data_IF_837873337260
#
_entry.id   IF_837873337260
#
_cell.length_a   1.000
_cell.length_b   1.000
_cell.length_c   1.000
_cell.angle_alpha   90.00
_cell.angle_beta   90.00
_cell.angle_gamma   90.00
#
_symmetry.space_group_name_H-M   'P 1'
#
loop_
_entity.id
_entity.type
_entity.pdbx_description
1 polymer ?
#
# COMPACT_ATOMS: atom_id res chain seq x y z
N UNK A 1 9.10 -11.94 -13.42
CA UNK A 1 10.49 -11.21 -12.74
C UNK A 1 11.00 -10.64 -12.91
N UNK A 2 11.80 -9.89 -14.08
CA UNK A 2 12.49 -8.69 -13.97
C UNK A 2 11.74 -7.27 -13.60
N UNK A 3 10.19 -6.99 -13.35
CA UNK A 3 9.24 -6.26 -12.77
C UNK A 3 9.21 -6.39 -11.25
N UNK A 4 9.54 -7.62 -11.02
CA UNK A 4 9.84 -7.78 -9.40
C UNK A 4 10.70 -7.45 -8.89
N UNK A 5 11.75 -7.90 -9.35
CA UNK A 5 13.32 -7.31 -8.97
C UNK A 5 13.09 -5.81 -9.09
N UNK A 6 12.55 -5.48 -10.30
CA UNK A 6 12.86 -4.08 -10.77
C UNK A 6 12.31 -2.97 -9.45
N UNK A 7 10.87 -3.33 -9.70
CA UNK A 7 9.88 -2.33 -8.02
C UNK A 7 10.45 -2.60 -6.60
N UNK A 8 11.09 -3.84 -6.47
CA UNK A 8 11.47 -4.62 -5.57
C UNK A 8 12.80 -3.88 -5.06
N UNK A 9 13.47 -3.82 -5.93
CA UNK A 9 14.98 -2.53 -6.04
C UNK A 9 14.40 -1.41 -5.86
N UNK A 10 13.34 -0.78 -6.07
CA UNK A 10 13.19 0.43 -6.11
C UNK A 10 12.13 0.98 -5.00
N UNK A 11 11.65 0.14 -4.30
CA UNK A 11 10.73 0.24 -3.05
C UNK A 11 10.67 -1.25 -2.53
N UNK A 12 10.86 -1.39 -0.78
CA UNK A 12 10.22 -2.55 -0.26
C UNK A 12 8.42 -3.09 -0.85
N UNK A 13 7.96 -2.13 -1.05
CA UNK A 13 6.63 -2.44 -1.30
C UNK A 13 6.70 -3.32 -2.48
N UNK A 14 7.36 -3.13 -3.57
CA UNK A 14 7.90 -4.29 -4.59
C UNK A 14 7.54 -5.74 -4.08
N UNK A 15 7.98 -5.99 -2.97
CA UNK A 15 7.67 -7.40 -2.45
C UNK A 15 6.66 -8.24 -2.50
N UNK A 16 5.10 -7.13 -2.54
CA UNK A 16 3.98 -7.45 -2.25
C UNK A 16 3.54 -7.97 -4.16
N UNK A 17 4.19 -7.79 -4.85
CA UNK A 17 4.20 -8.11 -6.32
C UNK A 17 4.06 -10.46 -6.64
N UNK A 18 4.76 -10.61 -5.28
CA UNK A 18 4.86 -11.94 -5.31
C UNK A 18 3.32 -12.28 -5.18
N UNK A 19 2.56 -11.73 -4.24
CA UNK A 19 1.33 -12.52 -4.23
C UNK A 19 0.77 -12.55 -5.13
N UNK A 20 0.46 -11.65 -5.78
CA UNK A 20 -0.72 -12.14 -7.07
C UNK A 20 -0.16 -12.82 -8.53
N UNK A 21 1.12 -13.44 -7.94
CA UNK A 21 2.07 -14.68 -9.07
C UNK A 21 1.45 -15.76 -7.91
N UNK A 22 1.69 -15.55 -6.53
CA UNK A 22 1.53 -17.40 -5.70
C UNK A 22 0.09 -17.15 -5.62
N UNK A 23 -0.68 -16.45 -6.21
CA UNK A 23 -2.34 -16.56 -5.96
C UNK A 23 -2.90 -17.04 -7.08
N UNK A 24 -1.91 -16.22 -8.64
CA UNK A 24 -2.13 -17.39 -10.11
C UNK A 24 -1.70 -18.34 -10.31
N UNK A 25 -0.58 -18.74 -9.39
CA UNK A 25 -0.10 -20.10 -9.82
C UNK A 25 -0.68 -21.16 -8.80
N UNK A 26 -1.21 -20.71 -7.54
CA UNK A 26 -2.23 -21.51 -6.96
C UNK A 26 -3.31 -22.02 -7.63
N UNK A 27 -4.29 -21.01 -8.24
CA UNK A 27 -5.09 -21.21 -8.76
C UNK A 27 -5.05 -22.16 -10.19
N UNK A 28 -3.34 -22.11 -11.02
CA UNK A 28 -3.06 -22.49 -12.42
C UNK A 28 -1.88 -23.97 -11.67
N UNK A 29 -2.46 -24.34 -10.47
CA UNK A 29 -1.16 -25.57 -9.91
C UNK A 29 -0.96 -26.57 -10.84
N UNK A 30 -2.63 -26.74 -11.27
CA UNK A 30 -2.36 -28.42 -12.16
C UNK A 30 -1.85 -28.24 -13.40
N UNK A 31 -1.85 -26.87 -14.41
CA UNK A 31 -0.77 -26.72 -15.75
C UNK A 31 0.37 -26.15 -15.16
N UNK A 32 0.79 -26.18 -14.28
CA UNK A 32 1.98 -25.62 -14.06
C UNK A 32 3.22 -26.80 -14.38
N UNK A 33 3.78 -27.03 -15.10
CA UNK A 33 5.09 -27.98 -15.68
C UNK A 33 6.05 -27.39 -16.27
N UNK A 34 7.07 -28.06 -16.22
CA UNK A 34 8.69 -27.51 -16.92
C UNK A 34 9.00 -25.83 -16.81
N UNK A 35 9.18 -25.65 -18.10
CA UNK A 35 9.55 -24.26 -17.36
C UNK A 35 8.57 -23.33 -17.33
N UNK A 36 7.45 -23.15 -17.50
CA UNK A 36 6.66 -22.67 -16.87
C UNK A 36 6.32 -22.33 -15.10
N UNK A 37 6.72 -23.52 -14.52
CA UNK A 37 6.71 -23.34 -13.31
C UNK A 37 8.18 -22.98 -12.41
N UNK A 38 9.15 -22.91 -13.53
CA UNK A 38 10.38 -22.49 -13.08
C UNK A 38 10.24 -20.47 -13.18
N UNK A 39 9.84 -20.50 -14.37
CA UNK A 39 9.45 -18.98 -14.64
C UNK A 39 8.28 -18.58 -13.40
N UNK A 40 7.16 -19.15 -12.75
CA UNK A 40 6.62 -19.22 -11.83
C UNK A 40 7.62 -18.67 -10.25
N UNK A 41 8.70 -19.63 -10.24
CA UNK A 41 9.29 -19.45 -9.04
C UNK A 41 10.39 -18.36 -9.33
N UNK A 42 10.54 -17.76 -10.28
CA UNK A 42 11.38 -16.94 -10.49
C UNK A 42 10.47 -15.48 -10.23
N UNK A 43 9.43 -15.57 -10.85
CA UNK A 43 8.45 -14.57 -10.42
C UNK A 43 8.58 -14.23 -9.15
N UNK A 44 8.60 -15.09 -8.43
CA UNK A 44 7.91 -14.68 -7.00
C UNK A 44 9.04 -14.66 -6.09
N UNK A 45 10.46 -15.53 -6.63
CA UNK A 45 11.82 -15.06 -5.60
C UNK A 45 12.32 -13.39 -6.20
N UNK A 46 11.74 -12.94 -7.81
CA UNK A 46 12.60 -11.57 -8.18
C UNK A 46 12.47 -10.62 -7.14
N UNK A 47 11.31 -10.15 -6.35
CA UNK A 47 11.11 -9.39 -5.26
C UNK A 47 12.18 -9.44 -4.77
N UNK A 48 12.18 -11.09 -3.73
CA UNK A 48 13.14 -11.15 -2.56
C UNK A 48 14.63 -10.54 -3.48
N UNK A 49 15.04 -10.89 -4.72
CA UNK A 49 16.21 -10.23 -4.72
C UNK A 49 16.43 -8.85 -5.29
N UNK A 50 15.48 -8.67 -5.75
CA UNK A 50 15.86 -7.17 -5.62
C UNK A 50 16.11 -6.29 -4.27
N UNK A 51 15.34 -6.52 -3.09
CA UNK A 51 14.96 -5.77 -2.13
C UNK A 51 16.31 -6.15 -1.06
N UNK A 52 16.49 -7.59 -1.37
CA UNK A 52 18.05 -8.16 -0.73
C UNK A 52 19.24 -7.64 -1.65
N UNK A 53 19.19 -7.35 -2.92
CA UNK A 53 20.27 -6.86 -3.12
C UNK A 53 20.44 -4.89 -2.89
N UNK A 54 18.72 -4.69 -2.50
CA UNK A 54 19.23 -3.08 -2.24
C UNK A 54 19.91 -3.19 -0.67
N UNK A 55 19.69 -4.57 0.06
CA UNK A 55 19.78 -3.71 1.69
C UNK A 55 21.53 -4.59 1.37
N UNK A 56 21.50 -5.68 0.93
CA UNK A 56 22.96 -5.93 0.60
C UNK A 56 24.43 -4.37 0.37
N UNK A 57 23.15 -3.69 -1.10
CA UNK A 57 24.66 -2.52 -1.19
C UNK A 57 24.36 -1.11 0.12
N UNK A 58 23.04 -1.22 0.57
CA UNK A 58 23.15 -0.25 1.59
C UNK A 58 24.09 -0.95 2.79
N UNK A 59 24.20 -2.17 3.34
CA UNK A 59 24.98 -2.22 4.23
C UNK A 59 26.48 -2.27 3.91
N UNK A 60 26.85 -2.51 2.17
CA UNK A 60 28.36 -2.42 2.01
C UNK A 60 28.71 -0.75 2.17
N UNK A 61 27.57 -0.02 2.00
CA UNK A 61 28.04 1.90 1.31
C UNK A 61 28.25 2.40 3.15
N UNK A 62 26.96 2.03 3.63
CA UNK A 62 27.28 2.68 5.55
C UNK A 62 26.91 1.89 6.11
N UNK A 63 27.77 0.35 6.75
CA UNK A 63 27.74 -0.21 7.85
C UNK A 63 26.45 -0.89 8.32
N UNK A 64 25.75 -0.67 7.73
CA UNK A 64 24.39 -1.62 8.09
C UNK A 64 23.38 -1.63 7.23
N UNK A 65 23.42 -3.12 7.01
CA UNK A 65 22.08 -3.14 5.68
C UNK A 65 20.68 -2.99 5.90
N UNK A 66 20.13 -2.81 7.51
CA UNK A 66 19.12 -3.02 7.59
C UNK A 66 18.33 -1.24 8.12
N UNK A 67 19.54 -0.36 7.61
CA UNK A 67 19.72 1.58 8.43
C UNK A 67 18.01 1.60 7.14
N UNK A 68 17.76 1.36 6.44
CA UNK A 68 16.80 1.77 5.70
C UNK A 68 15.35 1.58 6.15
N UNK A 69 15.13 0.32 7.02
CA UNK A 69 13.96 0.10 8.36
C UNK A 69 13.64 0.38 9.79
N UNK A 70 15.43 0.99 10.09
CA UNK A 70 15.42 1.68 11.37
C UNK A 70 15.05 3.29 11.26
N UNK A 71 15.45 3.62 9.76
CA UNK A 71 14.99 5.11 9.45
C UNK A 71 13.63 5.24 9.04
N UNK A 72 12.89 4.35 9.21
CA UNK A 72 11.63 4.20 8.78
C UNK A 72 10.83 4.07 10.29
N UNK A 73 10.98 3.26 11.15
CA UNK A 73 11.13 2.93 12.75
C UNK A 73 11.05 4.47 13.30
N UNK A 74 11.81 4.83 12.90
CA UNK A 74 11.54 6.54 13.79
C UNK A 74 11.56 7.12 13.18
N UNK A 75 10.84 6.74 11.92
CA UNK A 75 9.99 8.16 10.82
C UNK A 75 8.15 7.82 11.56
N UNK A 76 7.84 6.37 11.25
CA UNK A 76 6.78 5.62 11.31
C UNK A 76 6.13 4.96 12.91
N UNK A 77 6.67 5.29 13.64
CA UNK A 77 7.00 4.34 15.07
C UNK A 77 6.46 2.95 14.66
N UNK A 78 6.55 2.19 15.41
CA UNK A 78 6.64 0.88 15.44
C UNK A 78 5.28 -0.11 14.90
N UNK A 79 5.53 -1.25 14.67
CA UNK A 79 4.75 -1.70 13.82
C UNK A 79 2.92 -1.70 15.19
N UNK A 80 2.45 -1.33 14.76
CA UNK A 80 0.69 -1.48 15.57
C UNK A 80 -0.03 -2.28 14.59
N UNK A 81 -1.02 -3.29 15.56
CA UNK A 81 -2.23 -3.89 15.11
C UNK A 81 -3.32 -3.24 14.69
N UNK A 82 -3.30 -3.64 13.07
CA UNK A 82 -4.53 -2.66 12.29
C UNK A 82 -5.74 -2.23 13.08
N UNK A 83 -6.57 -3.35 13.83
CA UNK A 83 -7.66 -2.80 13.88
C UNK A 83 -7.93 -1.86 15.47
N UNK A 84 -6.52 -1.96 16.60
CA UNK A 84 -6.31 -1.36 16.96
C UNK A 84 -5.83 0.21 16.82
N UNK A 85 -5.19 0.24 16.23
CA UNK A 85 -4.42 1.32 15.31
C UNK A 85 -6.34 2.17 14.80
N UNK A 86 -7.03 2.42 14.37
CA UNK A 86 -7.98 2.36 13.62
C UNK A 86 -9.14 2.82 14.64
N UNK A 87 -9.17 2.01 16.19
CA UNK A 87 -10.25 2.60 16.69
C UNK A 87 -9.28 3.72 17.78
N UNK A 88 -7.85 3.59 17.73
CA UNK A 88 -7.13 4.63 18.33
C UNK A 88 -7.45 5.85 18.03
N UNK A 89 -7.10 6.10 16.12
CA UNK A 89 -7.16 6.90 15.47
C UNK A 89 -8.58 7.68 15.71
N UNK A 90 -9.86 7.40 16.55
CA UNK A 90 -10.68 7.83 16.18
C UNK A 90 -11.06 8.36 17.44
N UNK A 91 -9.51 8.87 18.36
CA UNK A 91 -9.51 9.55 19.35
C UNK A 91 -8.45 10.92 18.97
N UNK A 92 -7.65 10.71 17.56
CA UNK A 92 -6.91 12.07 17.67
C UNK A 92 -7.80 12.76 16.11
N UNK A 93 -9.11 11.77 15.80
CA UNK A 93 -9.90 12.92 15.56
C UNK A 93 -10.40 14.69 15.91
N UNK A 94 -10.31 13.98 17.78
CA UNK A 94 -10.53 15.20 18.13
C UNK A 94 -9.43 15.50 18.87
N UNK A 95 -8.44 15.14 19.20
CA UNK A 95 -7.62 15.83 19.74
C UNK A 95 -6.17 16.17 19.57
N UNK A 96 -6.36 15.81 17.74
CA UNK A 96 -5.54 15.94 16.69
C UNK A 96 -6.33 16.17 15.17
N UNK A 97 -7.52 17.42 14.83
CA UNK A 97 -8.24 16.98 13.78
C UNK A 97 -7.47 17.18 12.47
N UNK A 98 -6.30 17.92 12.68
CA UNK A 98 -6.14 18.46 11.59
C UNK A 98 -4.62 17.68 10.80
N UNK A 99 -3.90 17.13 11.70
CA UNK A 99 -2.52 16.26 11.90
C UNK A 99 -3.39 14.56 11.75
N UNK A 100 -2.93 13.83 12.41
CA UNK A 100 -2.88 12.47 12.49
C UNK A 100 -4.90 12.15 12.55
N UNK A 101 -5.65 12.69 12.98
CA UNK A 101 -6.85 12.73 12.67
C UNK A 101 -7.38 13.13 11.29
N UNK A 102 -6.98 13.42 10.66
CA UNK A 102 -7.46 14.14 9.24
C UNK A 102 -7.44 12.76 8.24
N UNK A 103 -6.50 11.81 8.62
CA UNK A 103 -5.67 10.62 7.80
C UNK A 103 -6.73 9.55 8.11
N UNK A 104 -7.16 9.72 9.47
CA UNK A 104 -8.19 8.37 9.95
C UNK A 104 -9.65 8.33 8.48
N UNK A 105 -10.09 9.11 8.05
CA UNK A 105 -11.30 9.15 7.11
C UNK A 105 -10.84 7.72 6.04
N UNK A 106 -9.53 8.43 5.52
CA UNK A 106 -8.75 7.38 3.99
C UNK A 106 -8.37 6.42 4.44
N UNK A 107 -8.00 6.05 6.29
CA UNK A 107 -7.35 5.08 6.53
C UNK A 107 -8.71 3.78 6.27
N UNK A 108 -10.30 4.09 6.70
CA UNK A 108 -11.43 3.43 6.63
C UNK A 108 -11.90 3.52 5.42
N UNK A 109 -11.77 4.51 4.24
CA UNK A 109 -11.46 4.15 2.49
C UNK A 109 -10.84 3.46 2.55
N UNK A 110 -9.58 3.33 3.33
CA UNK A 110 -8.45 1.95 2.44
C UNK A 110 -8.93 0.74 2.73
N UNK A 111 -9.76 0.27 3.91
CA UNK A 111 -10.72 -0.60 4.68
C UNK A 111 -11.60 -1.03 3.12
N UNK A 112 -12.10 -0.36 2.93
CA UNK A 112 -13.33 -0.22 1.96
C UNK A 112 -13.08 -0.35 0.98
N UNK A 113 -11.99 0.06 0.03
CA UNK A 113 -11.45 -0.35 -1.13
C UNK A 113 -11.09 -1.73 -0.95
N UNK A 114 -10.13 -2.15 0.01
CA UNK A 114 -9.99 -3.17 0.32
C UNK A 114 -10.85 -4.67 -0.21
N UNK A 115 -11.98 -3.99 0.55
CA UNK A 115 -13.23 -4.90 0.96
C UNK A 115 -14.13 -5.04 -0.56
N UNK A 116 -13.77 -3.95 -1.10
CA UNK A 116 -14.53 -3.36 -2.70
C UNK A 116 -13.88 -4.39 -3.71
N UNK A 117 -12.18 -4.45 -3.40
CA UNK A 117 -11.31 -5.49 -4.14
C UNK A 117 -11.61 -6.86 -4.19
N UNK A 118 -11.80 -7.30 -3.14
CA UNK A 118 -12.15 -8.58 -1.93
C UNK A 118 -13.41 -9.28 -2.73
N UNK A 119 -14.32 -8.42 -3.04
CA UNK A 119 -15.84 -8.77 -3.53
C UNK A 119 -15.75 -8.21 -5.25
N UNK A 120 -15.31 -7.25 -5.90
CA UNK A 120 -15.62 -7.15 -7.08
C UNK A 120 -14.22 -7.39 -7.90
N UNK A 121 -13.15 -7.62 -7.87
CA UNK A 121 -11.88 -7.60 -8.39
C UNK A 121 -11.14 -9.29 -8.19
N UNK A 122 -10.58 -9.58 -9.84
CA UNK A 122 -9.91 -10.91 -9.42
C UNK A 122 -9.03 -11.22 -8.60
N UNK A 123 -9.24 -12.80 -7.54
CA UNK A 123 -8.16 -12.79 -6.46
C UNK A 123 -6.80 -12.25 -6.30
N UNK A 124 -6.32 -11.99 -7.36
CA UNK A 124 -4.80 -12.21 -6.98
C UNK A 124 -4.77 -10.17 -7.33
N UNK A 125 -5.55 -9.71 -7.50
CA UNK A 125 -5.90 -7.95 -6.98
C UNK A 125 -6.68 -7.88 -5.96
N UNK A 126 -7.29 -8.56 -5.52
CA UNK A 126 -7.92 -8.73 -3.85
C UNK A 126 -7.06 -9.07 -3.22
N UNK A 127 -5.83 -10.24 -3.61
CA UNK A 127 -4.67 -9.96 -2.88
C UNK A 127 -4.01 -9.21 -2.39
N UNK A 128 -3.47 -8.35 -3.83
CA UNK A 128 -2.74 -7.22 -3.45
C UNK A 128 -2.99 -6.20 -2.91
N UNK A 129 -4.30 -5.80 -3.37
CA UNK A 129 -4.92 -4.45 -2.09
C UNK A 129 -4.95 -5.08 -0.76
N UNK A 130 -5.20 -5.99 -0.39
CA UNK A 130 -5.12 -6.69 1.02
C UNK A 130 -3.96 -6.69 1.63
N UNK A 131 -2.90 -7.06 1.18
CA UNK A 131 -1.70 -6.91 1.69
C UNK A 131 -1.34 -5.27 1.81
N UNK A 132 -1.64 -4.39 0.41
CA UNK A 132 -1.35 -3.10 0.79
C UNK A 132 -2.16 -2.28 2.12
N UNK A 133 -3.35 -2.83 2.09
CA UNK A 133 -3.90 -1.93 3.17
C UNK A 133 -3.33 -2.45 4.57
N UNK A 134 -3.19 -3.36 4.81
CA UNK A 134 -2.48 -3.73 6.08
C UNK A 134 -1.18 -3.56 6.47
N UNK A 135 -0.12 -3.70 5.65
CA UNK A 135 0.96 -2.80 5.37
C UNK A 135 1.08 -1.22 5.60
N UNK A 136 -0.14 -0.43 4.96
CA UNK A 136 -0.69 0.95 5.27
C UNK A 136 -0.94 1.28 6.76
N UNK A 137 -1.80 0.16 7.43
CA UNK A 137 -2.26 0.25 8.58
C UNK A 137 -1.70 -0.01 9.48
N UNK A 138 -0.45 -1.18 9.61
CA UNK A 138 0.46 -1.71 10.57
C UNK A 138 1.61 -0.68 11.41
N UNK A 139 1.63 0.72 10.37
CA UNK A 139 1.81 1.87 11.16
C UNK A 139 1.70 2.50 12.31
N UNK A 140 1.98 2.85 13.41
CA UNK A 140 1.51 3.71 14.23
C UNK A 140 1.29 5.14 13.59
N UNK A 141 2.04 5.57 13.12
CA UNK A 141 1.69 6.91 12.27
C UNK A 141 0.95 7.21 10.90
N UNK A 142 -0.19 7.36 11.36
CA UNK A 142 -1.35 7.69 9.75
C UNK A 142 -0.66 8.52 8.73
N UNK A 143 0.11 8.84 9.07
CA UNK A 143 0.97 10.15 8.03
C UNK A 143 0.81 9.69 6.75
N UNK A 144 0.44 9.92 5.70
CA UNK A 144 0.44 10.22 4.19
C UNK A 144 0.09 8.61 3.77
N UNK A 145 -1.25 7.99 4.40
CA UNK A 145 -1.62 6.56 4.42
C UNK A 145 -2.15 6.52 3.17
N UNK A 146 -3.32 7.55 2.19
CA UNK A 146 -3.33 8.11 1.54
C UNK A 146 -2.29 7.09 0.32
N UNK A 147 -1.07 8.24 0.48
CA UNK A 147 -0.23 8.08 -0.64
C UNK A 147 0.07 6.99 -0.78
N UNK A 148 0.52 6.07 0.47
CA UNK A 148 1.42 4.21 0.21
C UNK A 148 0.13 3.51 -0.42
N UNK A 149 -1.29 3.86 -0.30
CA UNK A 149 -2.10 2.99 -0.82
C UNK A 149 -2.89 3.40 -2.02
N UNK A 150 -2.37 4.76 -2.65
CA UNK A 150 -2.44 5.65 -3.76
C UNK A 150 -1.67 4.77 -4.72
N UNK A 151 -0.47 3.77 -4.00
CA UNK A 151 0.68 3.40 -4.76
C UNK A 151 0.30 1.98 -5.40
N UNK A 152 -1.48 1.35 -4.97
CA UNK A 152 -1.41 -0.09 -5.35
C UNK A 152 -2.52 0.44 -6.51
N UNK A 153 -2.63 -0.04 -7.62
CA UNK A 153 -3.13 -0.35 -8.65
C UNK A 153 -4.67 -0.56 -8.35
N UNK A 154 -4.59 -2.11 -7.67
CA UNK A 154 -6.07 -2.33 -7.44
C UNK A 154 -6.56 -1.34 -6.83
N UNK A 155 -6.23 -0.94 -6.01
CA UNK A 155 -6.98 -0.07 -4.97
C UNK A 155 -7.64 1.09 -5.65
N UNK A 156 -7.15 1.71 -6.69
CA UNK A 156 -7.61 2.93 -8.09
C UNK A 156 -8.76 1.99 -8.54
N UNK A 157 -8.34 0.87 -9.03
CA UNK A 157 -9.52 0.44 -10.05
C UNK A 157 -10.81 -0.33 -8.68
N UNK A 158 -10.31 -0.53 -7.76
CA UNK A 158 -11.34 -0.86 -6.69
C UNK A 158 -12.62 0.70 -6.73
N UNK A 159 -11.91 1.73 -6.91
CA UNK A 159 -12.12 2.93 -6.44
C UNK A 159 -13.01 3.30 -7.48
N UNK A 160 -12.65 3.00 -8.87
CA UNK A 160 -13.26 3.04 -10.30
C UNK A 160 -14.34 2.24 -10.07
N UNK A 161 -14.52 1.29 -9.63
CA UNK A 161 -15.31 0.32 -9.90
C UNK A 161 -16.94 0.87 -8.75
N UNK A 162 -16.29 1.82 -7.69
CA UNK A 162 -17.66 2.40 -6.88
C UNK A 162 -17.91 3.91 -7.71
N UNK A 163 -16.95 4.36 -8.33
CA UNK A 163 -17.52 5.71 -9.06
C UNK A 163 -17.73 5.45 -10.40
N UNK A 164 -18.50 3.91 -11.07
CA UNK A 164 -18.79 3.97 -12.27
C UNK A 164 -20.59 4.46 -12.38
N UNK A 165 -20.80 4.23 -14.39
CA UNK A 165 -21.65 5.07 -14.57
C UNK A 165 -21.99 6.56 -14.50
N UNK A 166 -23.16 7.03 -13.34
CA UNK A 166 -23.11 8.42 -12.96
C UNK A 166 -22.59 9.17 -11.96
N UNK A 167 -21.93 7.74 -11.13
CA UNK A 167 -20.91 8.52 -10.11
C UNK A 167 -19.99 9.37 -10.67
N UNK A 168 -18.95 9.16 -11.51
CA UNK A 168 -17.94 9.63 -11.45
C UNK A 168 -18.05 11.45 -11.61
N UNK A 169 -18.87 11.93 -11.69
CA UNK A 169 -19.07 13.41 -11.69
C UNK A 169 -19.08 13.67 -10.39
N UNK A 170 -20.21 13.05 -9.22
CA UNK A 170 -19.61 13.60 -7.84
C UNK A 170 -18.32 13.17 -7.32
N UNK A 171 -17.83 12.18 -7.63
CA UNK A 171 -16.41 11.26 -7.47
C UNK A 171 -15.68 12.46 -7.62
N UNK A 172 -15.86 12.80 -8.49
CA UNK A 172 -14.80 13.72 -9.07
C UNK A 172 -14.53 15.27 -8.93
N UNK A 173 -15.86 16.10 -8.28
CA UNK A 173 -16.14 17.35 -7.61
C UNK A 173 -15.76 17.40 -6.31
N UNK A 174 -15.73 16.10 -5.72
CA UNK A 174 -15.45 15.44 -4.13
C UNK A 174 -14.11 15.48 -3.79
N UNK A 175 -13.50 14.54 -5.26
CA UNK A 175 -12.00 14.52 -5.18
C UNK A 175 -11.45 16.28 -5.12
N UNK A 176 -11.62 16.94 -5.99
CA UNK A 176 -11.10 17.88 -6.34
C UNK A 176 -11.27 19.13 -5.43
N UNK A 177 -13.00 19.06 -4.56
CA UNK A 177 -12.82 19.87 -3.60
C UNK A 177 -12.10 19.30 -2.50
N UNK A 178 -12.00 18.39 -2.05
CA UNK A 178 -10.78 17.29 -0.80
C UNK A 178 -9.43 18.19 -1.60
N UNK A 179 -8.48 18.26 -2.51
CA UNK A 179 -7.72 18.23 -2.88
C UNK A 179 -7.47 19.83 -3.09
N UNK A 180 -8.20 21.22 -2.50
CA UNK A 180 -8.36 22.35 -3.01
C UNK A 180 -8.16 22.23 -1.31
N UNK A 181 -8.86 21.98 -0.42
CA UNK A 181 -9.37 21.77 1.05
C UNK A 181 -7.92 21.21 1.71
N UNK A 182 -6.89 20.30 1.67
CA UNK A 182 -6.11 20.13 1.93
C UNK A 182 -4.46 20.66 1.04
N UNK A 183 -4.68 21.03 -0.05
CA UNK A 183 -3.73 22.07 -0.60
C UNK A 183 -3.61 23.50 0.18
N UNK A 184 -4.77 23.90 0.48
CA UNK A 184 -5.27 25.25 1.36
C UNK A 184 -5.01 24.92 2.65
N UNK A 185 -4.98 23.90 3.19
CA UNK A 185 -4.14 23.71 4.89
C UNK A 185 -2.75 23.32 4.73
N UNK A 186 -2.36 22.64 3.96
CA UNK A 186 -0.93 22.60 3.62
C UNK A 186 -0.11 24.30 3.68
N UNK A 187 -0.85 25.05 2.50
CA UNK A 187 0.14 26.40 2.30
C UNK A 187 -0.65 27.29 3.14
N UNK A 188 -1.28 27.17 4.24
CA UNK A 188 -0.93 27.37 5.69
C UNK A 188 -1.00 26.74 6.92
N UNK A 189 -0.09 25.72 6.94
CA UNK A 189 0.96 24.73 7.76
C UNK A 189 0.22 24.53 8.28
N UNK A 190 -0.68 24.06 8.57
CA UNK A 190 -1.99 23.13 8.96
C UNK A 190 -1.56 21.82 8.93
N UNK A 191 -1.69 21.27 7.82
CA UNK A 191 -1.71 20.19 7.32
C UNK A 191 0.00 19.84 6.73
N UNK A 192 0.33 18.76 7.38
CA UNK A 192 1.73 18.31 6.47
C UNK A 192 1.41 16.88 5.41
N UNK A 193 1.15 17.12 3.95
CA UNK A 193 1.34 15.82 2.98
C UNK A 193 1.81 14.62 3.09
#
# INVERSE_FOLDING_TARGET
>A
AAFGLLAALARPTGLFLALPVLVEAWRHRRELVGAARVGVLAAIAAPAVGVGSYLLWVGSRYGDRLLPLRVQDDLRGGAAFPPLRLIEGLGEIVTDPLGDGLHVPFAFGIVALAWVAWKRLPPAWAALSIVTAAACLTADNLNSVERYAYGSVPMIVALAVVAEGRRWRPAVALSSAIFIGMATMAWYGSYVP
#
